data_IF_884174290336
#
_entry.id   IF_884174290336
#
_cell.length_a   1.000
_cell.length_b   1.000
_cell.length_c   1.000
_cell.angle_alpha   90.00
_cell.angle_beta   90.00
_cell.angle_gamma   90.00
#
_symmetry.space_group_name_H-M   'P 1'
#
loop_
_entity.id
_entity.type
_entity.pdbx_description
1 polymer ?
#
# COMPACT_ATOMS: atom_id res chain seq x y z
N UNK A 1 -0.59 22.22 -8.76
CA UNK A 1 0.07 21.77 -8.76
C UNK A 1 0.46 21.02 -7.25
N UNK A 2 -0.20 19.80 -6.89
CA UNK A 2 -0.19 19.19 -5.55
C UNK A 2 -0.21 17.94 -5.83
N UNK A 3 0.79 17.60 -6.13
CA UNK A 3 0.55 15.96 -6.71
C UNK A 3 1.39 15.21 -5.10
N UNK A 4 0.65 14.52 -4.20
CA UNK A 4 0.92 14.48 -2.91
C UNK A 4 1.20 13.03 -3.16
N UNK A 5 2.28 12.68 -3.01
CA UNK A 5 3.02 11.24 -3.43
C UNK A 5 3.56 11.00 -1.74
N UNK A 6 3.16 11.96 -0.43
CA UNK A 6 2.98 11.40 0.35
C UNK A 6 1.74 11.36 1.04
N UNK A 7 0.89 10.99 0.03
CA UNK A 7 -0.44 10.66 0.58
C UNK A 7 -0.98 9.24 -0.69
N UNK A 8 -0.11 8.35 -0.30
CA UNK A 8 -0.10 6.95 -0.69
C UNK A 8 0.36 5.59 -0.43
N UNK A 9 0.14 4.99 -0.10
CA UNK A 9 0.48 3.67 0.44
C UNK A 9 0.08 2.01 -0.07
N UNK A 10 0.86 1.28 -0.54
CA UNK A 10 0.53 -0.11 -1.00
C UNK A 10 0.35 -0.69 0.13
N UNK A 11 -0.64 -1.70 0.48
CA UNK A 11 -1.16 -2.41 1.13
C UNK A 11 -1.30 -4.17 0.39
N UNK A 12 -0.20 -4.96 1.25
CA UNK A 12 -0.46 -6.21 0.36
C UNK A 12 0.08 -7.19 1.10
N UNK A 13 -0.57 -8.48 1.39
CA UNK A 13 -0.49 -9.71 1.61
C UNK A 13 1.01 -10.48 1.44
N UNK A 14 1.21 -10.20 -0.22
CA UNK A 14 2.53 -10.60 -0.47
C UNK A 14 3.79 -9.46 -0.45
N UNK A 15 4.92 -10.37 0.03
CA UNK A 15 5.87 -9.76 -0.30
C UNK A 15 6.66 -9.46 -1.60
N UNK A 16 6.17 -10.64 -2.45
CA UNK A 16 7.08 -10.65 -3.45
C UNK A 16 6.36 -9.99 -4.63
N UNK A 17 5.17 -10.12 -4.01
CA UNK A 17 4.26 -8.95 -5.29
C UNK A 17 4.47 -7.51 -4.84
N UNK A 18 3.49 -7.47 -3.72
CA UNK A 18 2.70 -6.21 -3.34
C UNK A 18 3.83 -5.10 -3.09
N UNK A 19 4.35 -5.85 -1.93
CA UNK A 19 5.86 -5.23 -1.41
C UNK A 19 6.92 -4.77 -2.28
N UNK A 20 7.13 -6.12 -2.92
CA UNK A 20 8.28 -5.47 -4.49
C UNK A 20 7.75 -4.53 -5.03
N UNK A 21 6.64 -4.13 -5.32
CA UNK A 21 6.33 -3.24 -6.73
C UNK A 21 6.26 -2.04 -6.06
N UNK A 22 5.49 -2.05 -4.32
CA UNK A 22 5.58 -0.81 -4.04
C UNK A 22 6.95 -0.26 -3.68
N UNK A 23 7.85 -1.26 -3.22
CA UNK A 23 9.29 -1.05 -2.90
C UNK A 23 10.15 -0.37 -4.52
N UNK A 24 9.68 -0.85 -5.36
CA UNK A 24 10.43 -0.40 -7.06
C UNK A 24 9.59 0.85 -7.18
N UNK A 25 8.47 1.48 -6.47
CA UNK A 25 7.83 2.46 -7.01
C UNK A 25 8.00 3.94 -6.18
N UNK A 26 9.09 3.62 -4.70
CA UNK A 26 9.35 3.93 -4.08
C UNK A 26 8.06 4.57 -2.94
N UNK A 27 7.14 3.94 -2.75
CA UNK A 27 6.01 4.36 -2.21
C UNK A 27 6.03 3.29 -0.91
N UNK A 28 6.01 3.82 0.14
CA UNK A 28 5.21 3.39 1.78
C UNK A 28 4.64 1.99 1.60
N UNK A 29 4.76 0.76 2.15
CA UNK A 29 4.75 -0.31 2.15
C UNK A 29 4.20 -0.83 3.30
N UNK A 30 2.98 -1.98 2.98
CA UNK A 30 2.09 -1.89 4.47
C UNK A 30 1.87 -3.65 4.37
N UNK A 31 2.53 -4.27 5.11
CA UNK A 31 2.65 -5.81 4.81
C UNK A 31 1.57 -5.88 5.88
N UNK A 32 0.35 -7.17 5.51
CA UNK A 32 -0.39 -7.45 6.81
C UNK A 32 -0.05 -9.25 6.55
N UNK A 33 -0.23 -9.50 8.25
CA UNK A 33 0.15 -10.80 8.44
C UNK A 33 -0.98 -12.09 8.09
N UNK A 34 -2.33 -11.56 8.03
CA UNK A 34 -3.24 -12.36 7.78
C UNK A 34 -3.51 -13.15 6.67
N UNK A 35 -2.73 -12.92 5.59
CA UNK A 35 -2.21 -13.52 3.85
C UNK A 35 -1.67 -14.10 4.11
N UNK A 36 -0.94 -13.96 2.74
CA UNK A 36 -0.17 -15.39 2.38
C UNK A 36 1.42 -15.57 3.01
N UNK A 37 1.75 -14.07 3.02
CA UNK A 37 3.26 -13.87 3.82
C UNK A 37 3.32 -13.94 5.17
N UNK A 38 4.30 -14.25 5.82
CA UNK A 38 4.44 -14.02 7.33
C UNK A 38 5.82 -13.54 7.92
N UNK A 39 6.14 -13.20 9.09
CA UNK A 39 7.01 -12.46 10.00
C UNK A 39 8.59 -13.12 9.49
N UNK A 40 8.52 -14.46 8.90
CA UNK A 40 9.40 -15.07 8.95
C UNK A 40 10.37 -14.66 7.42
N UNK A 41 9.00 -14.79 6.34
CA UNK A 41 9.46 -14.27 4.73
C UNK A 41 10.17 -13.14 4.95
N UNK A 42 9.67 -12.00 5.52
CA UNK A 42 10.34 -10.93 5.86
C UNK A 42 11.84 -10.99 6.45
N UNK A 43 12.17 -11.89 7.13
CA UNK A 43 13.82 -11.89 7.52
C UNK A 43 14.22 -12.53 6.13
N UNK A 44 13.27 -13.23 5.70
CA UNK A 44 14.04 -14.08 4.37
C UNK A 44 14.33 -12.69 3.44
N UNK A 45 14.29 -11.45 3.13
CA UNK A 45 13.94 -10.99 2.24
C UNK A 45 14.85 -10.15 2.41
N UNK A 46 15.61 -9.10 1.18
CA UNK A 46 16.70 -8.29 1.11
C UNK A 46 15.81 -6.87 1.38
N UNK A 47 14.58 -6.67 1.27
CA UNK A 47 14.03 -5.43 1.72
C UNK A 47 13.09 -5.72 2.47
N UNK A 48 12.39 -4.41 3.17
CA UNK A 48 11.47 -4.39 4.01
C UNK A 48 10.05 -3.87 3.78
N UNK A 49 9.13 -4.32 4.53
CA UNK A 49 7.94 -3.30 4.51
C UNK A 49 8.22 -2.07 5.37
N UNK A 50 7.35 -1.03 4.67
CA UNK A 50 7.58 0.57 5.71
C UNK A 50 6.54 0.07 7.49
N UNK A 51 5.37 -1.03 6.94
CA UNK A 51 5.13 -1.37 8.49
C UNK A 51 3.92 -2.41 8.13
N UNK A 52 4.16 -3.48 9.38
CA UNK A 52 3.72 -4.84 9.32
C UNK A 52 2.70 -4.72 10.06
N UNK A 53 1.78 -5.30 9.69
CA UNK A 53 0.34 -5.15 10.29
C UNK A 53 -0.42 -6.79 10.99
N UNK A 54 -0.94 -7.05 11.94
CA UNK A 54 -1.92 -8.55 12.15
C UNK A 54 -2.98 -8.81 10.87
N UNK A 55 -3.36 -7.95 10.65
CA UNK A 55 -4.72 -7.42 9.65
C UNK A 55 -4.72 -6.24 8.93
N UNK A 56 -5.79 -6.12 8.04
CA UNK A 56 -6.14 -4.85 7.41
C UNK A 56 -7.06 -4.17 8.42
N UNK A 57 -7.82 -4.38 9.31
CA UNK A 57 -8.52 -3.71 10.27
C UNK A 57 -7.63 -2.96 11.50
N UNK A 58 -6.58 -3.51 11.03
CA UNK A 58 -5.61 -2.86 12.35
C UNK A 58 -5.09 -1.40 11.55
N UNK A 59 -4.74 -1.43 10.44
CA UNK A 59 -4.24 -0.27 9.87
C UNK A 59 -5.68 0.59 9.77
N UNK A 60 -6.90 0.26 9.26
CA UNK A 60 -7.73 1.57 9.96
C UNK A 60 -7.53 2.24 11.45
N UNK A 61 -7.13 1.82 12.34
CA UNK A 61 -6.84 2.15 13.75
C UNK A 61 -5.74 3.12 13.62
N UNK A 62 -4.78 2.54 12.69
CA UNK A 62 -3.34 3.53 12.41
C UNK A 62 -3.88 4.37 11.59
N UNK A 63 -4.88 4.51 10.45
CA UNK A 63 -4.87 5.81 9.97
C UNK A 63 -6.05 6.73 10.50
N UNK A 64 -7.14 5.97 11.35
CA UNK A 64 -7.31 7.30 12.79
C UNK A 64 -6.98 7.88 13.31
N UNK A 65 -5.41 7.36 13.43
CA UNK A 65 -4.47 8.47 14.71
C UNK A 65 -3.59 9.62 13.77
N UNK A 66 -3.18 9.26 12.74
CA UNK A 66 -2.64 9.67 11.86
C UNK A 66 -3.17 11.13 11.06
N UNK A 67 -4.69 11.45 11.92
CA UNK A 67 -5.53 12.64 11.07
C UNK A 67 -5.02 12.40 9.41
N UNK A 68 -5.13 11.01 9.47
CA UNK A 68 -5.36 10.70 7.64
C UNK A 68 -6.30 11.28 6.72
N UNK A 69 -6.30 12.59 5.75
CA UNK A 69 -7.58 12.61 5.56
C UNK A 69 -8.59 11.86 4.93
N UNK A 70 -9.68 11.21 5.63
CA UNK A 70 -10.34 10.20 5.33
C UNK A 70 -11.68 10.48 4.42
N UNK A 71 -11.02 12.10 3.50
CA UNK A 71 -11.56 12.18 2.12
C UNK A 71 -11.31 11.65 1.01
N UNK A 72 -11.43 10.03 0.73
CA UNK A 72 -11.73 9.39 -0.55
C UNK A 72 -12.44 10.23 -1.60
N UNK A 73 -11.70 11.13 -1.60
CA UNK A 73 -11.83 11.41 -2.84
C UNK A 73 -11.33 10.59 -4.25
N UNK A 74 -12.20 10.79 -5.14
CA UNK A 74 -12.35 8.73 -5.79
C UNK A 74 -11.22 9.61 -6.94
N UNK A 75 -10.67 8.19 -7.03
CA UNK A 75 -9.78 8.20 -7.84
C UNK A 75 -10.00 8.42 -9.03
N UNK A 76 -9.80 9.55 -9.91
CA UNK A 76 -10.15 9.88 -10.95
C UNK A 76 -10.22 8.38 -11.78
N UNK A 77 -11.67 8.10 -12.39
CA UNK A 77 -11.46 6.66 -12.75
C UNK A 77 -10.93 7.23 -14.63
N UNK A 78 -9.86 6.28 -14.94
CA UNK A 78 -9.01 6.65 -15.70
C UNK A 78 -9.92 6.84 -16.99
N UNK A 79 -9.73 7.88 -17.69
CA UNK A 79 -9.98 8.01 -18.62
C UNK A 79 -9.52 6.96 -20.14
N UNK A 80 -10.88 5.78 -19.81
CA UNK A 80 -10.78 4.99 -20.72
C UNK A 80 -10.29 5.65 -22.37
N UNK A 81 -9.54 5.07 -22.96
CA UNK A 81 -9.08 5.55 -24.02
C UNK A 81 -9.70 4.73 -25.01
N UNK A 82 -10.80 5.69 -26.03
CA UNK A 82 -11.74 5.08 -26.63
C UNK A 82 -10.81 4.26 -27.98
N UNK A 83 -10.97 3.20 -28.02
CA UNK A 83 -10.61 2.86 -29.62
C UNK A 83 -11.06 2.94 -30.86
N UNK A 84 -11.40 4.60 -31.05
CA UNK A 84 -12.00 5.21 -32.56
C UNK A 84 -10.85 6.09 -33.18
N UNK A 85 -9.67 5.51 -33.23
CA UNK A 85 -9.26 6.04 -34.44
C UNK A 85 -7.90 5.32 -35.56
#
# INVERSE_FOLDING_TARGET
>A
MQGHSEETVIVGDNLRTDILAGFQAGLETVLVLSGVSNLNDVESMPFRPSYIFPSVADITNFLSRKQWPLTLTPLPQGEGTDPAR
#
